data_IF_800683712022
#
_entry.id   IF_800683712022
#
_cell.length_a   1.000
_cell.length_b   1.000
_cell.length_c   1.000
_cell.angle_alpha   90.00
_cell.angle_beta   90.00
_cell.angle_gamma   90.00
#
_symmetry.space_group_name_H-M   'P 1'
#
loop_
_entity.id
_entity.type
_entity.pdbx_description
1 polymer ?
#
# COMPACT_ATOMS: atom_id res chain seq x y z
N UNK A 1 -81.14 25.49 36.50
CA UNK A 1 -80.20 24.08 35.45
C UNK A 1 -78.68 24.11 36.13
N UNK A 2 -78.07 25.27 36.67
CA UNK A 2 -76.66 25.24 36.81
C UNK A 2 -76.25 24.13 38.00
N UNK A 3 -77.17 24.06 39.15
CA UNK A 3 -76.55 23.34 40.02
C UNK A 3 -76.67 21.87 39.70
N UNK A 4 -77.11 21.01 38.92
CA UNK A 4 -77.64 20.18 38.42
C UNK A 4 -76.49 19.48 37.88
N UNK A 5 -75.75 20.51 36.79
CA UNK A 5 -74.67 20.19 35.84
C UNK A 5 -73.67 20.06 36.69
N UNK A 6 -73.58 21.25 37.73
CA UNK A 6 -72.31 21.09 38.50
C UNK A 6 -72.04 19.73 39.42
N UNK A 7 -72.80 19.16 40.06
CA UNK A 7 -73.28 17.94 40.68
C UNK A 7 -73.10 16.48 39.98
N UNK A 8 -72.99 16.98 38.75
CA UNK A 8 -72.95 16.15 37.46
C UNK A 8 -71.87 15.86 37.25
N UNK A 9 -70.97 17.32 37.00
CA UNK A 9 -69.55 17.23 37.13
C UNK A 9 -68.48 16.85 37.86
N UNK A 10 -68.75 17.22 38.67
CA UNK A 10 -68.24 16.89 40.26
C UNK A 10 -68.26 15.33 40.09
N UNK A 11 -69.30 14.42 40.13
CA UNK A 11 -69.07 13.37 40.47
C UNK A 11 -68.60 12.56 38.88
N UNK A 12 -68.40 13.30 38.14
CA UNK A 12 -67.90 12.75 36.91
C UNK A 12 -66.43 12.57 36.79
N UNK A 13 -65.53 13.69 37.70
CA UNK A 13 -64.62 13.93 38.06
C UNK A 13 -64.41 13.12 39.52
N UNK A 14 -64.83 12.81 40.01
CA UNK A 14 -64.47 11.76 41.07
C UNK A 14 -64.68 10.89 41.25
N UNK A 15 -65.40 10.22 39.91
CA UNK A 15 -65.82 8.74 39.64
C UNK A 15 -64.25 7.75 39.44
N UNK A 16 -63.79 6.95 40.03
CA UNK A 16 -62.50 6.63 40.18
C UNK A 16 -62.12 5.50 38.68
N UNK A 17 -63.51 4.59 38.05
CA UNK A 17 -63.39 4.61 36.94
C UNK A 17 -63.45 4.70 35.65
N UNK A 18 -63.79 6.20 35.66
CA UNK A 18 -63.77 7.51 34.55
C UNK A 18 -62.36 8.15 34.83
N UNK A 19 -61.74 7.93 36.23
CA UNK A 19 -60.27 8.46 35.78
C UNK A 19 -59.04 7.11 35.89
N UNK A 20 -59.90 6.30 35.77
CA UNK A 20 -59.06 4.75 35.57
C UNK A 20 -58.83 5.06 33.61
N UNK A 21 -60.26 5.33 33.32
CA UNK A 21 -60.26 4.86 31.64
C UNK A 21 -59.14 5.87 30.90
N UNK A 22 -59.50 6.95 31.92
CA UNK A 22 -58.84 8.68 31.25
C UNK A 22 -57.07 8.22 31.54
N UNK A 23 -56.87 7.59 32.45
CA UNK A 23 -55.23 7.66 32.44
C UNK A 23 -54.59 6.00 32.01
N UNK A 24 -56.03 5.04 31.24
CA UNK A 24 -55.59 4.24 30.70
C UNK A 24 -55.59 4.52 29.07
N UNK A 25 -56.31 5.42 28.66
CA UNK A 25 -56.23 6.13 27.35
C UNK A 25 -55.20 7.20 27.02
N UNK A 26 -54.63 7.93 27.86
CA UNK A 26 -53.50 8.61 28.28
C UNK A 26 -52.26 7.64 28.24
N UNK A 27 -52.26 6.35 28.67
CA UNK A 27 -50.98 5.80 28.77
C UNK A 27 -50.73 4.99 27.72
N UNK A 28 -51.92 4.48 27.14
CA UNK A 28 -51.46 3.97 25.74
C UNK A 28 -51.45 4.48 24.68
N UNK A 29 -51.88 5.93 24.57
CA UNK A 29 -51.34 6.76 23.74
C UNK A 29 -50.11 7.05 23.61
N UNK A 30 -49.47 7.27 24.89
CA UNK A 30 -48.02 7.80 25.23
C UNK A 30 -46.90 6.56 24.75
N UNK A 31 -48.06 4.67 25.22
CA UNK A 31 -47.40 3.89 24.96
C UNK A 31 -46.41 3.72 23.47
N UNK A 32 -48.04 3.98 22.70
CA UNK A 32 -47.93 4.17 21.14
C UNK A 32 -46.92 4.64 20.76
N UNK A 33 -46.92 6.21 21.15
CA UNK A 33 -45.84 7.10 20.96
C UNK A 33 -44.39 6.61 21.02
N UNK A 34 -43.95 6.03 22.62
CA UNK A 34 -42.68 5.70 22.82
C UNK A 34 -42.47 4.29 21.75
N UNK A 35 -42.82 3.74 21.74
CA UNK A 35 -43.16 2.44 21.08
C UNK A 35 -42.57 2.77 19.47
N UNK A 36 -43.05 3.78 18.63
CA UNK A 36 -43.10 4.08 17.68
C UNK A 36 -41.56 4.69 17.34
N UNK A 37 -41.09 5.29 18.81
CA UNK A 37 -39.80 6.35 19.08
C UNK A 37 -38.72 5.88 18.87
N UNK A 38 -38.81 4.29 19.97
CA UNK A 38 -37.88 3.74 20.35
C UNK A 38 -37.42 2.62 18.50
N UNK A 39 -38.67 2.43 18.18
CA UNK A 39 -38.33 1.65 16.93
C UNK A 39 -37.44 2.58 15.63
N UNK A 40 -37.94 3.36 15.27
CA UNK A 40 -36.78 4.87 14.72
C UNK A 40 -35.53 4.67 15.23
N UNK A 41 -35.30 4.65 16.46
CA UNK A 41 -34.39 4.91 17.31
C UNK A 41 -33.31 3.59 17.58
N UNK A 42 -34.05 2.59 17.15
CA UNK A 42 -33.33 1.26 16.92
C UNK A 42 -32.94 1.11 15.76
N UNK A 43 -33.59 1.60 14.71
CA UNK A 43 -33.26 1.41 12.90
C UNK A 43 -31.81 2.08 12.66
N UNK A 44 -32.07 3.61 13.46
CA UNK A 44 -30.61 4.37 12.97
C UNK A 44 -30.34 4.18 13.78
N UNK A 45 -29.60 3.34 14.85
CA UNK A 45 -28.93 2.89 15.59
C UNK A 45 -28.10 1.92 15.13
N UNK A 46 -28.46 0.84 14.12
CA UNK A 46 -28.36 -0.34 13.92
C UNK A 46 -27.92 0.44 12.03
N UNK A 47 -28.39 1.06 11.60
CA UNK A 47 -27.29 1.94 10.54
C UNK A 47 -26.31 2.53 10.88
N UNK A 48 -26.34 3.34 12.01
CA UNK A 48 -24.97 3.90 12.34
C UNK A 48 -24.03 2.81 12.56
N UNK A 49 -24.17 1.41 13.53
CA UNK A 49 -23.36 0.64 13.16
C UNK A 49 -22.59 0.37 12.10
N UNK A 50 -23.56 -0.02 11.19
CA UNK A 50 -23.47 -0.80 9.85
C UNK A 50 -22.63 0.03 9.00
N UNK A 51 -22.84 1.32 9.21
CA UNK A 51 -21.90 2.44 8.44
C UNK A 51 -20.43 2.94 9.20
N UNK A 52 -20.43 2.52 10.67
CA UNK A 52 -19.05 2.76 11.37
C UNK A 52 -18.15 1.16 11.46
N UNK A 53 -18.75 0.32 11.18
CA UNK A 53 -18.43 -1.18 10.32
C UNK A 53 -17.57 -1.15 9.54
N UNK A 54 -18.32 -0.58 8.29
CA UNK A 54 -17.96 -0.47 6.83
C UNK A 54 -16.65 0.37 7.02
N UNK A 55 -17.01 1.73 7.86
CA UNK A 55 -15.71 2.41 7.79
C UNK A 55 -14.42 2.16 8.10
N UNK A 56 -14.68 1.36 9.36
CA UNK A 56 -13.54 0.81 9.78
C UNK A 56 -12.84 -0.27 9.30
N UNK A 57 -13.56 -1.01 8.42
CA UNK A 57 -13.21 -2.00 7.51
C UNK A 57 -12.13 -1.11 6.34
N UNK A 58 -13.45 -0.36 6.24
CA UNK A 58 -12.06 0.28 4.64
C UNK A 58 -10.86 0.99 5.18
N UNK A 59 -10.75 1.80 6.41
CA UNK A 59 -9.74 2.40 6.98
C UNK A 59 -8.52 1.24 7.05
N UNK A 60 -8.91 0.20 7.52
CA UNK A 60 -7.99 -0.75 7.92
C UNK A 60 -7.32 -1.48 6.52
N UNK A 61 -8.64 -1.53 5.99
CA UNK A 61 -7.80 -2.00 4.31
C UNK A 61 -7.03 -0.82 3.86
N UNK A 62 -7.43 -0.19 4.12
CA UNK A 62 -6.28 1.11 2.88
C UNK A 62 -5.20 1.37 3.90
N UNK A 63 -5.21 1.44 4.98
CA UNK A 63 -3.94 0.98 6.03
C UNK A 63 -2.76 0.29 5.48
N UNK A 64 -3.70 -1.44 5.29
CA UNK A 64 -2.58 -2.17 4.70
C UNK A 64 -2.32 -2.36 3.44
N UNK A 65 -2.91 -1.98 2.73
CA UNK A 65 -2.10 -1.24 1.31
C UNK A 65 -1.21 -0.29 1.19
N UNK A 66 -1.37 1.02 2.07
CA UNK A 66 -0.19 2.02 2.06
C UNK A 66 0.95 1.54 2.93
N UNK A 67 0.50 0.62 3.94
CA UNK A 67 1.87 -0.09 4.42
C UNK A 67 2.47 -1.18 3.47
N UNK A 68 1.87 -1.89 2.77
CA UNK A 68 2.36 -2.50 1.94
C UNK A 68 3.14 -1.77 0.88
N UNK A 69 2.80 -0.93 0.29
CA UNK A 69 3.08 0.29 -0.98
C UNK A 69 4.77 1.11 -0.68
N UNK A 70 4.46 1.26 1.04
CA UNK A 70 5.69 1.94 1.64
C UNK A 70 6.88 0.80 1.62
N UNK A 71 6.62 -0.36 2.20
CA UNK A 71 7.51 -1.41 2.02
C UNK A 71 7.79 -1.41 1.35
N UNK A 72 7.27 -1.72 0.04
CA UNK A 72 7.33 -1.93 -1.70
C UNK A 72 8.52 -0.66 -2.33
N UNK A 73 8.16 0.49 -1.79
CA UNK A 73 8.84 2.18 -2.04
C UNK A 73 10.43 1.76 -1.28
N UNK A 74 10.99 1.43 0.02
CA UNK A 74 11.38 1.38 0.62
C UNK A 74 12.26 0.15 0.20
N UNK A 75 11.87 -0.64 -0.02
CA UNK A 75 13.01 -1.98 -1.14
C UNK A 75 13.30 -1.46 -2.32
N UNK A 76 13.07 -0.85 -2.86
CA UNK A 76 13.18 -0.36 -4.32
C UNK A 76 14.28 0.55 -4.02
N UNK A 77 13.89 1.68 -3.41
CA UNK A 77 14.99 3.16 -3.00
C UNK A 77 16.60 2.43 -2.08
N UNK A 78 15.77 0.99 -1.36
CA UNK A 78 17.35 0.34 -0.75
C UNK A 78 17.94 -0.71 -1.98
N UNK A 79 17.21 -1.17 -2.89
CA UNK A 79 18.37 -1.58 -4.03
C UNK A 79 18.62 -0.78 -5.06
N UNK A 80 18.46 0.60 -5.30
CA UNK A 80 18.91 1.25 -6.34
C UNK A 80 19.95 1.97 -5.33
N UNK A 81 19.87 2.31 -4.04
CA UNK A 81 20.86 2.66 -2.65
C UNK A 81 22.29 1.37 -3.49
N UNK A 82 21.82 0.26 -3.14
CA UNK A 82 22.87 -1.07 -3.29
C UNK A 82 23.49 -0.58 -4.68
N UNK A 83 22.66 -0.85 -5.56
CA UNK A 83 22.57 -0.45 -7.29
C UNK A 83 24.00 0.58 -7.46
N UNK A 84 24.03 1.52 -6.93
CA UNK A 84 24.53 2.92 -7.21
C UNK A 84 25.99 2.71 -6.12
N UNK A 85 26.10 1.92 -5.09
CA UNK A 85 26.97 1.85 -4.06
C UNK A 85 28.30 0.73 -4.77
N UNK A 86 27.66 -0.27 -5.51
CA UNK A 86 28.20 -1.71 -6.36
C UNK A 86 28.93 -0.88 -7.34
N UNK A 87 28.30 0.19 -8.08
CA UNK A 87 28.70 0.57 -9.66
C UNK A 87 29.52 1.70 -9.39
N UNK A 88 29.68 1.93 -8.48
CA UNK A 88 30.93 3.32 -7.62
C UNK A 88 31.83 2.37 -7.14
N UNK A 89 31.76 1.45 -6.35
CA UNK A 89 32.67 0.07 -6.13
C UNK A 89 33.35 -0.29 -6.86
N UNK A 90 32.84 -0.74 -8.23
CA UNK A 90 33.33 -1.62 -9.48
C UNK A 90 34.24 -0.54 -9.62
N UNK A 91 34.07 0.89 -10.24
CA UNK A 91 34.83 1.61 -11.19
C UNK A 91 35.90 2.13 -9.79
N UNK A 92 35.52 2.49 -8.53
CA UNK A 92 37.00 2.75 -7.74
C UNK A 92 37.76 1.35 -7.86
N UNK A 93 37.42 0.50 -8.02
CA UNK A 93 38.17 -0.75 -7.83
C UNK A 93 39.09 -1.12 -9.22
N UNK A 94 38.34 -0.97 -10.31
CA UNK A 94 39.12 -0.33 -11.66
C UNK A 94 40.31 0.89 -11.83
N UNK A 95 39.41 1.59 -11.44
CA UNK A 95 41.04 3.25 -11.47
C UNK A 95 41.59 2.66 -10.58
N UNK A 96 41.63 2.02 -8.99
CA UNK A 96 42.95 1.73 -8.21
C UNK A 96 44.05 0.78 -9.25
N UNK A 97 43.38 -0.02 -9.95
CA UNK A 97 43.90 -0.69 -10.94
C UNK A 97 44.58 -0.62 -12.00
N UNK A 98 44.31 0.76 -12.32
CA UNK A 98 44.74 1.44 -14.09
C UNK A 98 43.90 0.76 -14.94
N UNK A 99 42.72 0.57 -14.58
CA UNK A 99 41.63 -0.04 -15.28
C UNK A 99 42.17 -1.71 -16.17
N UNK A 100 43.23 -2.36 -15.09
CA UNK A 100 44.43 -3.49 -16.02
C UNK A 100 44.53 -3.23 -17.50
N UNK A 101 44.72 -2.26 -17.52
CA UNK A 101 45.65 -1.86 -18.81
C UNK A 101 46.99 -1.65 -19.41
N UNK A 102 47.31 -2.22 -20.35
CA UNK A 102 48.60 -2.34 -20.55
C UNK A 102 49.25 -1.54 -21.47
N UNK A 103 48.22 -0.62 -22.26
CA UNK A 103 48.12 0.81 -23.25
C UNK A 103 47.09 1.64 -23.08
N UNK A 104 47.43 3.30 -23.02
CA UNK A 104 46.53 4.18 -23.06
C UNK A 104 45.74 3.69 -24.09
N UNK A 105 45.44 3.15 -25.36
CA UNK A 105 44.46 2.92 -25.82
C UNK A 105 43.22 2.08 -25.40
N UNK A 106 44.46 1.02 -24.99
CA UNK A 106 42.76 -0.02 -23.72
C UNK A 106 42.49 0.36 -22.92
N UNK A 107 43.25 1.40 -22.15
CA UNK A 107 42.72 1.97 -21.01
C UNK A 107 41.56 2.69 -21.16
N UNK A 108 41.03 2.99 -22.56
CA UNK A 108 40.41 4.19 -23.09
C UNK A 108 38.61 3.44 -23.31
N UNK A 109 39.43 1.81 -24.12
CA UNK A 109 38.53 0.80 -24.35
C UNK A 109 38.35 0.22 -22.70
N UNK A 110 38.46 -0.27 -22.05
CA UNK A 110 38.63 -0.89 -20.65
C UNK A 110 37.18 -0.07 -19.78
N UNK A 111 37.62 1.57 -19.98
CA UNK A 111 36.77 2.42 -19.08
C UNK A 111 35.68 2.49 -19.60
N UNK A 112 34.98 2.25 -21.32
CA UNK A 112 34.32 2.59 -21.88
C UNK A 112 33.47 0.88 -21.55
N UNK A 113 34.17 -0.10 -21.57
CA UNK A 113 33.66 -1.46 -21.24
C UNK A 113 33.20 -1.59 -19.71
N UNK A 114 34.03 -0.85 -18.93
CA UNK A 114 33.27 -1.03 -17.26
C UNK A 114 32.09 -0.29 -16.89
N UNK A 115 32.32 1.06 -17.47
CA UNK A 115 30.49 1.87 -17.78
C UNK A 115 29.47 0.47 -18.57
N UNK A 116 29.65 0.41 -19.64
CA UNK A 116 28.65 -0.73 -20.23
C UNK A 116 28.02 -1.40 -19.22
N UNK A 117 29.04 -2.83 -18.56
CA UNK A 117 29.05 -3.42 -18.07
C UNK A 117 28.06 -3.21 -16.47
N UNK A 118 28.62 -2.01 -15.86
CA UNK A 118 27.63 -1.34 -14.57
C UNK A 118 26.09 -0.98 -14.99
N UNK A 119 25.72 -0.30 -17.06
CA UNK A 119 24.77 0.10 -17.16
C UNK A 119 23.82 -1.71 -17.38
N UNK A 120 24.29 -2.65 -17.74
CA UNK A 120 23.90 -4.20 -17.88
C UNK A 120 23.61 -5.08 -16.78
N UNK A 121 24.62 -4.96 -15.89
CA UNK A 121 25.07 -6.15 -14.93
C UNK A 121 23.93 -5.56 -13.69
N UNK A 122 22.91 -6.41 -13.39
CA UNK A 122 22.39 -6.56 -11.59
C UNK A 122 23.16 -6.58 -10.65
N UNK A 123 22.54 -5.98 -9.78
CA UNK A 123 23.18 -5.63 -8.65
C UNK A 123 24.22 -6.79 -7.79
N UNK A 124 23.29 -8.49 -7.66
CA UNK A 124 23.88 -10.07 -7.66
C UNK A 124 24.92 -10.08 -8.54
N UNK A 125 25.03 -9.59 -9.77
CA UNK A 125 25.85 -9.91 -10.85
C UNK A 125 27.11 -8.99 -10.79
N UNK A 126 27.05 -7.80 -10.15
CA UNK A 126 28.28 -6.72 -10.03
C UNK A 126 29.10 -7.04 -9.04
N UNK A 127 28.16 -7.85 -7.95
CA UNK A 127 28.69 -7.82 -6.34
C UNK A 127 29.66 -9.27 -7.05
N UNK A 128 29.64 -9.94 -7.49
CA UNK A 128 30.23 -11.59 -7.90
C UNK A 128 31.02 -11.00 -8.68
N UNK A 129 31.16 -9.85 -9.88
CA UNK A 129 32.13 -9.45 -10.54
C UNK A 129 33.40 -8.87 -9.40
N UNK A 130 32.94 -8.17 -8.75
CA UNK A 130 33.63 -6.84 -8.03
C UNK A 130 34.65 -8.21 -6.79
N UNK A 131 34.23 -9.10 -6.59
CA UNK A 131 34.56 -10.62 -5.93
C UNK A 131 35.83 -11.31 -6.81
N UNK A 132 35.13 -11.44 -8.17
CA UNK A 132 36.12 -12.10 -9.46
C UNK A 132 37.44 -11.20 -9.68
N UNK A 133 37.13 -9.76 -9.17
CA UNK A 133 37.83 -9.02 -10.19
C UNK A 133 39.14 -8.92 -8.72
N UNK A 134 38.57 -8.65 -7.15
CA UNK A 134 39.42 -8.71 -6.42
C UNK A 134 40.44 -10.06 -6.59
N UNK A 135 40.11 -11.23 -6.74
CA UNK A 135 40.82 -12.65 -6.99
C UNK A 135 41.58 -12.75 -7.85
N UNK A 136 41.10 -12.52 -9.70
CA UNK A 136 41.59 -12.96 -10.38
C UNK A 136 41.53 -11.71 -11.72
N UNK A 137 42.23 -10.20 -11.28
CA UNK A 137 42.16 -9.20 -11.68
C UNK A 137 41.91 -9.05 -12.90
N UNK A 138 42.81 -8.43 -14.11
CA UNK A 138 42.93 -8.46 -15.42
C UNK A 138 41.54 -9.60 -15.90
N UNK A 139 42.24 -11.01 -15.86
CA UNK A 139 41.38 -11.88 -16.34
C UNK A 139 40.26 -12.20 -16.28
N UNK A 140 39.34 -11.53 -14.87
CA UNK A 140 37.98 -11.39 -14.39
C UNK A 140 37.35 -10.07 -15.36
N UNK A 141 38.21 -9.42 -15.30
CA UNK A 141 37.44 -8.22 -16.25
C UNK A 141 37.16 -8.63 -17.77
N UNK A 142 38.05 -9.22 -18.29
CA UNK A 142 38.02 -9.27 -19.89
C UNK A 142 37.44 -10.21 -20.35
N UNK A 143 37.03 -11.34 -18.93
CA UNK A 143 35.83 -12.50 -19.39
C UNK A 143 34.35 -11.59 -18.88
N UNK A 144 34.44 -10.96 -17.98
CA UNK A 144 33.47 -9.74 -18.06
C UNK A 144 32.63 -9.16 -19.20
N UNK A 145 33.76 -8.55 -19.54
CA UNK A 145 33.92 -7.53 -21.15
C UNK A 145 32.62 -8.35 -21.92
N UNK A 146 33.60 -9.63 -22.48
CA UNK A 146 33.15 -10.68 -23.50
C UNK A 146 31.87 -11.24 -23.12
N UNK A 147 31.53 -11.28 -22.21
CA UNK A 147 29.90 -12.31 -21.47
C UNK A 147 28.84 -11.10 -21.76
N UNK A 148 29.62 -10.02 -21.59
CA UNK A 148 28.57 -8.80 -21.92
C UNK A 148 28.26 -8.20 -22.68
N UNK A 149 29.48 -8.58 -23.91
CA UNK A 149 29.49 -8.23 -25.02
C UNK A 149 28.29 -9.09 -25.99
N UNK A 150 28.19 -11.07 -25.73
CA UNK A 150 27.60 -11.90 -25.92
C UNK A 150 26.16 -11.88 -25.33
N UNK A 151 25.78 -10.90 -24.28
CA UNK A 151 24.48 -10.95 -23.50
C UNK A 151 24.21 -9.92 -24.97
N UNK A 152 24.83 -8.87 -25.25
CA UNK A 152 24.04 -7.74 -25.47
C UNK A 152 23.79 -8.25 -27.25
N UNK A 153 24.52 -9.32 -27.40
CA UNK A 153 24.73 -9.49 -29.13
C UNK A 153 23.54 -10.53 -29.47
N UNK A 154 22.70 -11.59 -28.32
CA UNK A 154 21.88 -12.33 -28.11
C UNK A 154 20.61 -11.34 -27.74
N UNK A 155 20.66 -10.92 -26.70
CA UNK A 155 19.27 -9.80 -27.11
C UNK A 155 19.15 -8.96 -28.55
N UNK A 156 19.96 -8.30 -29.05
CA UNK A 156 19.67 -7.92 -30.32
C UNK A 156 19.10 -8.77 -31.15
N UNK A 157 19.75 -9.81 -31.48
CA UNK A 157 19.07 -10.82 -32.11
C UNK A 157 17.84 -11.39 -32.07
N UNK A 158 17.62 -11.76 -30.41
CA UNK A 158 16.14 -11.78 -30.00
C UNK A 158 15.16 -10.36 -30.65
N UNK A 159 15.84 -9.57 -30.68
CA UNK A 159 14.75 -8.07 -31.01
C UNK A 159 14.57 -8.35 -32.33
N UNK A 160 15.39 -8.83 -32.90
CA UNK A 160 15.46 -8.74 -34.94
C UNK A 160 14.61 -9.85 -34.84
N UNK A 161 14.38 -11.43 -34.18
CA UNK A 161 13.49 -12.24 -34.17
C UNK A 161 12.55 -11.99 -33.89
N UNK A 162 12.04 -11.30 -32.71
CA UNK A 162 10.43 -10.60 -32.83
C UNK A 162 10.25 -10.10 -33.90
N UNK A 163 10.87 -8.97 -34.08
CA UNK A 163 10.15 -7.74 -35.00
C UNK A 163 10.04 -8.41 -36.51
N UNK A 164 10.74 -9.71 -37.02
CA UNK A 164 10.42 -10.77 -38.06
C UNK A 164 9.40 -11.42 -37.90
N UNK A 165 8.62 -11.57 -37.41
CA UNK A 165 7.72 -12.33 -36.26
C UNK A 165 6.06 -11.55 -36.59
#
# INVERSE_FOLDING_TARGET
>A
MARVRSLVDLAYANDPRIQRFKQEDKDKKLAAKRARQDAVQAKKAEEERLIKEAQLAKQKAEEAERARLEVARAEREQQKKNLRKERKSLRDLCKANNYYATDEDETVSLMAAVEKICEMLKLNELQNLIKDLENNGRDALLRAVNDSEEKLETERRALFETRKA
#
